data_IF_349234394855
#
_entry.id   IF_349234394855
#
_cell.length_a   1.000
_cell.length_b   1.000
_cell.length_c   1.000
_cell.angle_alpha   90.00
_cell.angle_beta   90.00
_cell.angle_gamma   90.00
#
_symmetry.space_group_name_H-M   'P 1'
#
loop_
_entity.id
_entity.type
_entity.pdbx_description
1 polymer ?
#
# COMPACT_ATOMS: atom_id res chain seq x y z
N UNK A 1 -13.09 -17.95 -17.02
CA UNK A 1 -12.49 -17.04 -16.45
C UNK A 1 -13.80 -16.07 -15.47
N UNK A 2 -13.66 -16.91 -14.39
CA UNK A 2 -14.41 -16.61 -13.43
C UNK A 2 -14.26 -15.23 -12.58
N UNK A 3 -15.26 -14.46 -12.04
CA UNK A 3 -14.77 -13.29 -11.31
C UNK A 3 -14.18 -13.37 -10.68
N UNK A 4 -13.03 -12.59 -10.54
CA UNK A 4 -12.20 -12.90 -9.24
C UNK A 4 -12.63 -11.41 -8.11
N UNK A 5 -12.96 -12.18 -7.27
CA UNK A 5 -13.00 -10.98 -5.34
C UNK A 5 -11.64 -11.49 -4.55
N UNK A 6 -11.59 -9.88 -3.96
CA UNK A 6 -10.97 -10.01 -3.33
C UNK A 6 -10.91 -9.57 -1.58
N UNK A 7 -10.47 -10.00 -0.70
CA UNK A 7 -10.45 -9.78 0.73
C UNK A 7 -9.45 -8.86 0.99
N UNK A 8 -9.38 -7.55 1.92
CA UNK A 8 -8.78 -7.13 2.36
C UNK A 8 -7.89 -8.05 3.31
N UNK A 9 -6.58 -7.69 3.24
CA UNK A 9 -5.70 -8.81 4.16
C UNK A 9 -5.38 -8.00 5.01
N UNK A 10 -4.85 -6.36 5.25
CA UNK A 10 -4.61 -5.57 5.81
C UNK A 10 -5.26 -4.05 6.13
N UNK A 11 -5.25 -3.30 6.95
CA UNK A 11 -5.75 -1.86 6.63
C UNK A 11 -4.06 -0.82 7.27
N UNK A 12 -3.66 0.16 6.45
CA UNK A 12 -2.32 0.62 6.85
C UNK A 12 -2.90 1.87 7.19
N UNK A 13 -2.69 2.25 7.80
CA UNK A 13 -3.36 3.86 8.79
C UNK A 13 -2.30 5.08 8.39
N UNK A 14 -2.30 5.91 8.75
CA UNK A 14 -0.70 6.80 8.69
C UNK A 14 -0.77 8.02 8.17
N UNK A 15 -1.18 7.85 6.61
CA UNK A 15 -1.41 9.42 5.84
C UNK A 15 -2.61 10.31 6.86
N UNK A 16 -2.23 11.29 6.43
CA UNK A 16 -2.86 12.47 7.35
C UNK A 16 -4.16 13.06 6.09
N UNK A 17 -3.95 12.55 5.28
CA UNK A 17 -4.70 13.02 3.72
C UNK A 17 -4.72 11.98 2.58
N UNK A 18 -4.93 12.39 1.69
CA UNK A 18 -5.01 11.59 0.36
C UNK A 18 -4.00 11.14 -0.02
N UNK A 19 -3.71 9.59 -0.45
CA UNK A 19 -2.64 8.92 -0.55
C UNK A 19 -2.55 9.03 -2.35
N UNK A 20 -1.57 9.70 -2.85
CA UNK A 20 -1.34 9.76 -4.36
C UNK A 20 -0.14 8.95 -5.20
N UNK A 21 0.31 7.93 -4.42
CA UNK A 21 1.02 7.03 -5.15
C UNK A 21 0.79 5.84 -4.36
N UNK A 22 1.46 4.48 -4.89
CA UNK A 22 1.56 3.42 -4.41
C UNK A 22 2.97 2.60 -5.19
N UNK A 23 3.61 2.05 -4.94
CA UNK A 23 4.76 1.28 -5.29
C UNK A 23 5.28 -0.04 -4.40
N UNK A 24 5.04 -0.95 -4.92
CA UNK A 24 5.81 -2.12 -4.36
C UNK A 24 7.23 -2.56 -4.89
N UNK A 25 8.35 -2.81 -4.00
CA UNK A 25 9.58 -3.50 -4.34
C UNK A 25 9.47 -4.68 -5.69
N UNK A 26 10.29 -4.90 -6.51
CA UNK A 26 10.32 -6.27 -7.00
C UNK A 26 9.84 -7.47 -6.32
N UNK A 27 10.64 -7.58 -5.33
CA UNK A 27 10.79 -9.19 -4.33
C UNK A 27 9.28 -8.88 -3.23
N UNK A 28 8.48 -8.08 -3.78
CA UNK A 28 7.28 -8.02 -3.25
C UNK A 28 7.23 -7.47 -1.48
N UNK A 29 8.31 -7.28 -0.80
CA UNK A 29 8.33 -7.36 0.47
C UNK A 29 8.19 -6.14 0.94
N UNK A 30 8.29 -5.03 0.41
CA UNK A 30 7.80 -3.82 1.07
C UNK A 30 7.11 -3.29 -0.28
N UNK A 31 6.15 -2.07 0.81
CA UNK A 31 5.16 -1.27 -0.05
C UNK A 31 5.29 -0.11 0.44
N UNK A 32 5.58 1.17 -0.38
CA UNK A 32 5.58 2.09 -0.59
C UNK A 32 4.58 3.41 -0.79
N UNK A 33 4.10 4.14 0.15
CA UNK A 33 2.80 4.81 -0.15
C UNK A 33 3.32 6.22 0.06
N UNK A 34 2.98 7.54 -0.95
CA UNK A 34 3.24 8.58 -1.23
C UNK A 34 1.75 9.79 -0.58
N UNK A 35 1.82 10.68 0.72
CA UNK A 35 0.86 11.26 0.80
C UNK A 35 0.11 12.40 0.36
N UNK A 36 -0.84 13.19 0.42
CA UNK A 36 -0.62 14.67 0.33
C UNK A 36 0.07 15.43 1.36
N UNK A 37 -0.13 14.44 2.32
CA UNK A 37 0.82 15.10 4.47
C UNK A 37 2.21 15.46 3.41
N UNK A 38 2.73 14.99 2.17
CA UNK A 38 4.28 15.50 2.10
C UNK A 38 4.76 14.14 2.36
N UNK A 39 4.34 13.02 3.25
CA UNK A 39 5.22 11.94 3.45
C UNK A 39 5.29 10.86 2.54
N UNK A 40 6.41 10.11 2.88
CA UNK A 40 6.26 8.62 2.36
C UNK A 40 6.27 7.51 3.36
N UNK A 41 5.80 6.59 3.84
CA UNK A 41 5.77 5.70 4.40
C UNK A 41 5.88 4.03 3.76
N UNK A 42 6.89 3.67 4.43
CA UNK A 42 7.13 2.12 3.47
C UNK A 42 6.23 1.02 4.95
N UNK A 43 6.26 0.08 4.25
CA UNK A 43 5.47 -0.88 4.84
C UNK A 43 5.91 -2.39 4.74
N UNK A 44 6.30 -3.36 5.88
CA UNK A 44 6.47 -5.12 5.70
C UNK A 44 5.35 -5.35 4.78
N UNK A 45 5.07 -5.65 3.24
CA UNK A 45 3.46 -5.94 2.86
C UNK A 45 3.62 -7.98 3.16
N UNK A 46 4.63 -8.48 4.06
CA UNK A 46 5.10 -9.93 4.67
C UNK A 46 4.74 -10.86 3.25
N UNK A 47 5.18 -12.17 3.44
CA UNK A 47 4.45 -13.63 2.61
C UNK A 47 2.92 -13.42 2.68
#
# INVERSE_FOLDING_TARGET
MGPATGHPRTTLTGHGYGVTAIAYSPDGRTLATGGMDGTVSLWAAGP
#
